data_IF_238949953647
#
_entry.id   IF_238949953647
#
_cell.length_a   1.000
_cell.length_b   1.000
_cell.length_c   1.000
_cell.angle_alpha   90.00
_cell.angle_beta   90.00
_cell.angle_gamma   90.00
#
_symmetry.space_group_name_H-M   'P 1'
#
loop_
_entity.id
_entity.type
_entity.pdbx_description
1 polymer ?
#
# COMPACT_ATOMS: atom_id res chain seq x y z
N UNK A 1 13.18 -4.65 0.93
CA UNK A 1 12.89 -3.60 2.33
C UNK A 1 12.66 -4.37 3.19
N UNK A 2 11.80 -5.17 3.41
CA UNK A 2 11.21 -6.49 4.53
C UNK A 2 11.95 -7.09 4.74
N UNK A 3 13.00 -7.65 4.10
CA UNK A 3 13.97 -8.18 4.33
C UNK A 3 14.14 -9.67 4.43
N UNK A 4 12.75 -9.63 3.74
CA UNK A 4 12.53 -11.37 3.71
C UNK A 4 13.03 -12.21 3.12
N UNK A 5 14.21 -11.54 1.93
CA UNK A 5 14.79 -11.90 0.75
C UNK A 5 16.59 -10.61 1.22
N UNK A 6 17.24 -11.70 1.08
CA UNK A 6 18.23 -11.24 1.82
C UNK A 6 18.87 -10.41 -0.28
N UNK A 7 19.77 -9.13 0.68
CA UNK A 7 20.44 -8.61 -0.52
C UNK A 7 21.63 -9.19 -1.24
N UNK A 8 21.87 -9.58 -2.41
CA UNK A 8 23.06 -10.15 -3.58
C UNK A 8 24.39 -9.77 -3.13
N UNK A 9 23.91 -7.89 -3.45
CA UNK A 9 24.56 -6.66 -3.61
C UNK A 9 24.46 -5.59 -3.39
N UNK A 10 25.11 -4.53 -2.94
CA UNK A 10 24.49 -3.37 -2.52
C UNK A 10 24.05 -3.23 -1.18
N UNK A 11 23.21 -2.25 -0.95
CA UNK A 11 22.69 -2.28 0.82
C UNK A 11 21.19 -0.99 0.48
N UNK A 12 20.45 -1.79 1.19
CA UNK A 12 19.43 -0.74 1.44
C UNK A 12 19.06 -0.02 2.94
N UNK A 13 19.38 1.14 2.91
CA UNK A 13 19.30 2.35 4.11
C UNK A 13 17.63 2.52 3.99
N UNK A 14 16.85 2.52 5.51
CA UNK A 14 15.82 3.68 5.75
C UNK A 14 15.89 4.20 6.91
N UNK A 15 15.72 5.68 6.41
CA UNK A 15 16.00 6.97 6.90
C UNK A 15 17.65 7.06 7.12
N UNK A 16 18.70 6.49 6.71
CA UNK A 16 19.96 6.41 6.99
C UNK A 16 20.00 5.21 7.95
N UNK A 17 19.15 4.78 8.45
CA UNK A 17 19.54 3.67 9.15
C UNK A 17 19.40 2.37 8.04
N UNK A 18 20.13 0.97 8.95
CA UNK A 18 20.06 -0.43 8.33
C UNK A 18 18.33 -1.06 7.93
N UNK A 19 18.17 -1.65 7.16
CA UNK A 19 16.63 -2.68 7.09
C UNK A 19 16.29 -3.01 8.92
N UNK A 20 16.68 -4.10 9.51
CA UNK A 20 16.89 -4.78 10.61
C UNK A 20 16.60 -3.94 11.92
N UNK A 21 17.37 -2.35 11.42
CA UNK A 21 17.14 -1.21 12.91
C UNK A 21 16.08 -0.77 12.53
N UNK A 22 15.37 -0.68 11.77
CA UNK A 22 14.38 0.09 10.82
C UNK A 22 12.96 -0.77 11.30
N UNK A 23 12.94 -1.54 11.09
CA UNK A 23 11.86 -2.89 11.25
C UNK A 23 11.95 -3.09 13.37
N UNK A 24 12.96 -2.99 13.53
CA UNK A 24 13.06 -2.83 15.22
C UNK A 24 12.32 -1.95 15.80
N UNK A 25 12.61 -0.56 15.39
CA UNK A 25 12.12 0.40 16.06
C UNK A 25 10.67 0.81 15.20
N UNK A 26 9.95 -0.19 14.24
CA UNK A 26 8.34 0.26 14.12
C UNK A 26 8.84 1.32 13.17
N UNK A 27 9.58 1.48 12.37
CA UNK A 27 9.58 2.62 11.03
C UNK A 27 8.89 2.19 9.96
N UNK A 28 8.96 1.08 9.93
CA UNK A 28 8.35 0.48 8.57
C UNK A 28 6.93 -0.30 8.77
N UNK A 29 5.51 -0.54 8.42
CA UNK A 29 4.25 -0.99 7.98
C UNK A 29 3.71 -1.54 7.13
N UNK A 30 4.20 -3.20 6.98
CA UNK A 30 3.50 -3.86 5.77
C UNK A 30 2.41 -4.79 5.78
N UNK A 31 1.28 -4.31 4.61
CA UNK A 31 0.62 -4.68 4.40
C UNK A 31 0.65 -5.85 3.08
N UNK A 32 0.83 -6.98 3.54
CA UNK A 32 0.72 -7.58 2.35
C UNK A 32 -0.20 -7.85 1.39
N UNK A 33 -0.41 -8.32 -0.02
CA UNK A 33 -1.53 -8.59 -0.80
C UNK A 33 -2.61 -9.76 -0.51
N UNK A 34 -1.63 -10.82 0.43
CA UNK A 34 -2.99 -11.87 0.77
C UNK A 34 -2.47 -12.00 2.27
N UNK A 35 -3.17 -11.70 2.97
CA UNK A 35 -2.57 -12.43 4.83
C UNK A 35 -3.54 -14.23 4.41
N UNK A 36 -2.23 -14.41 4.99
CA UNK A 36 -2.31 -16.17 5.34
C UNK A 36 -3.27 -16.17 6.62
N UNK A 37 -4.00 -15.66 6.76
CA UNK A 37 -5.11 -15.55 8.37
C UNK A 37 -5.97 -17.02 8.14
N UNK A 38 -6.03 -17.41 9.16
CA UNK A 38 -7.39 -18.74 9.56
C UNK A 38 -8.28 -17.59 9.33
N UNK A 39 -8.76 -17.31 8.74
CA UNK A 39 -10.35 -16.90 8.56
C UNK A 39 -11.68 -17.29 9.58
N UNK A 40 -11.08 -18.59 10.07
CA UNK A 40 -12.26 -18.99 11.15
C UNK A 40 -12.08 -19.03 12.04
N UNK A 41 -10.71 -18.57 12.69
CA UNK A 41 -10.51 -18.20 14.51
C UNK A 41 -10.82 -16.92 14.58
N UNK A 42 -11.43 -17.16 15.36
CA UNK A 42 -12.38 -16.23 16.23
C UNK A 42 -11.53 -14.84 16.70
N UNK A 43 -11.02 -13.94 15.69
CA UNK A 43 -10.44 -12.77 16.43
C UNK A 43 -11.13 -11.82 15.91
N UNK A 44 -11.58 -10.65 17.33
CA UNK A 44 -11.96 -9.41 16.77
C UNK A 44 -11.65 -8.63 16.19
N UNK A 45 -12.09 -7.52 15.28
CA UNK A 45 -11.96 -6.12 14.58
C UNK A 45 -10.82 -5.43 15.38
N UNK A 46 -11.06 -5.43 16.68
CA UNK A 46 -10.21 -4.42 17.59
C UNK A 46 -8.95 -5.04 17.42
N UNK A 47 -8.86 -6.19 17.81
CA UNK A 47 -7.58 -7.02 18.26
C UNK A 47 -6.76 -7.31 17.17
N UNK A 48 -7.34 -7.61 15.82
CA UNK A 48 -6.30 -7.35 14.47
C UNK A 48 -5.69 -6.29 14.44
N UNK A 49 -6.40 -5.00 14.37
CA UNK A 49 -5.77 -3.54 14.62
C UNK A 49 -4.89 -3.77 15.54
N UNK A 50 -5.35 -3.99 16.88
CA UNK A 50 -4.14 -3.90 18.28
C UNK A 50 -2.86 -4.59 18.34
N UNK A 51 -2.84 -5.32 17.56
CA UNK A 51 -1.91 -6.45 16.79
C UNK A 51 -0.56 -5.06 15.92
N UNK A 52 -1.07 -3.97 15.51
CA UNK A 52 -0.35 -3.32 15.28
C UNK A 52 0.98 -2.36 16.39
N UNK A 53 -0.52 -2.43 17.30
CA UNK A 53 0.58 -1.81 18.58
C UNK A 53 1.72 -2.38 19.40
N UNK A 54 1.72 -3.50 18.95
CA UNK A 54 2.36 -4.85 19.42
C UNK A 54 3.52 -4.58 19.88
N UNK A 55 4.16 -3.41 19.00
CA UNK A 55 5.98 -3.32 18.78
C UNK A 55 6.29 -1.99 19.62
N UNK A 56 4.99 -0.99 20.05
CA UNK A 56 5.18 -0.31 21.51
C UNK A 56 5.10 -0.23 22.76
N UNK A 57 4.10 -1.89 23.25
CA UNK A 57 3.94 -2.33 24.02
C UNK A 57 5.17 -2.86 24.75
N UNK A 58 5.49 -3.01 26.20
CA UNK A 58 6.35 -3.47 26.88
C UNK A 58 6.39 -5.13 26.93
N UNK A 59 7.74 -5.96 27.60
CA UNK A 59 7.98 -7.13 27.64
C UNK A 59 6.65 -7.79 27.53
N UNK A 60 5.13 -7.64 28.40
CA UNK A 60 3.87 -8.00 28.69
C UNK A 60 3.31 -8.13 27.68
N UNK A 61 2.88 -7.33 26.59
CA UNK A 61 2.32 -6.89 25.35
C UNK A 61 0.83 -5.91 26.40
N UNK A 62 0.96 -5.58 27.98
CA UNK A 62 -0.35 -5.26 27.52
C UNK A 62 -0.60 -3.76 27.14
N UNK A 63 -1.69 -3.65 26.78
CA UNK A 63 -2.09 -2.19 26.06
C UNK A 63 -2.33 -1.26 26.91
N UNK A 64 -1.90 0.28 27.01
CA UNK A 64 -2.12 1.24 27.70
C UNK A 64 -3.34 2.07 26.89
N UNK A 65 -3.80 2.58 27.54
CA UNK A 65 -4.97 3.76 26.73
C UNK A 65 -4.55 4.48 26.01
N UNK A 66 -3.45 4.91 25.40
CA UNK A 66 -3.13 5.20 24.35
C UNK A 66 -3.07 4.39 23.09
N UNK A 67 -2.68 2.91 23.36
CA UNK A 67 -2.67 2.17 22.59
C UNK A 67 -4.31 1.78 21.85
N UNK A 68 -5.48 1.64 23.05
CA UNK A 68 -6.47 1.64 22.76
C UNK A 68 -6.88 3.03 21.65
N UNK A 69 -6.34 3.96 22.03
CA UNK A 69 -6.95 5.53 21.69
C UNK A 69 -6.72 5.52 19.95
N UNK A 70 -5.42 4.58 19.84
CA UNK A 70 -4.45 4.48 18.56
C UNK A 70 -5.46 3.53 17.51
N UNK A 71 -5.76 2.37 18.11
CA UNK A 71 -6.51 1.61 17.64
C UNK A 71 -8.02 2.84 17.27
N UNK A 72 -8.54 3.10 18.02
CA UNK A 72 -10.44 3.73 17.77
C UNK A 72 -9.84 4.87 16.70
N UNK A 73 -9.23 5.79 17.05
CA UNK A 73 -8.50 6.43 15.49
C UNK A 73 -8.27 5.50 14.79
N UNK A 74 -7.05 4.83 14.12
CA UNK A 74 -7.16 3.64 12.94
C UNK A 74 -8.47 3.49 12.74
N UNK A 75 -9.53 2.82 13.25
CA UNK A 75 -10.97 2.44 12.77
C UNK A 75 -11.45 3.09 12.02
N UNK A 76 -11.80 4.85 12.97
CA UNK A 76 -12.04 5.45 12.66
C UNK A 76 -11.58 6.39 11.22
N UNK A 77 -10.36 6.40 10.64
CA UNK A 77 -9.43 6.77 9.59
C UNK A 77 -10.15 6.05 8.47
N UNK A 78 -10.29 4.57 8.75
CA UNK A 78 -11.14 3.60 7.40
C UNK A 78 -12.57 3.37 7.64
N UNK A 79 -13.31 3.93 8.58
CA UNK A 79 -14.29 3.95 8.84
C UNK A 79 -15.23 3.10 9.01
N UNK A 80 -14.34 1.84 9.92
CA UNK A 80 -14.96 0.71 10.67
C UNK A 80 -14.80 0.57 12.22
N UNK A 81 -15.17 1.88 12.61
CA UNK A 81 -15.55 1.80 14.05
C UNK A 81 -16.80 1.01 14.20
N UNK A 82 -17.65 0.64 13.66
CA UNK A 82 -19.28 -0.31 13.81
C UNK A 82 -18.75 -1.55 13.89
N UNK A 83 -17.69 -1.98 13.18
CA UNK A 83 -17.37 -3.21 12.99
C UNK A 83 -15.88 -3.85 14.18
N UNK A 84 -15.72 -3.16 14.98
CA UNK A 84 -14.89 -3.48 15.92
C UNK A 84 -14.73 -4.66 16.93
N UNK A 85 -16.28 -4.51 17.46
CA UNK A 85 -16.73 -6.01 17.85
C UNK A 85 -16.79 -7.44 17.13
N UNK A 86 -16.98 -7.22 15.65
CA UNK A 86 -17.16 -8.16 14.72
C UNK A 86 -15.80 -9.18 14.77
N UNK A 87 -16.24 -10.76 14.53
CA UNK A 87 -15.48 -11.47 13.99
C UNK A 87 -14.54 -10.95 12.73
N UNK A 88 -13.40 -11.21 12.59
CA UNK A 88 -12.84 -10.50 11.14
C UNK A 88 -13.17 -11.10 10.02
N UNK A 89 -13.54 -12.82 10.19
CA UNK A 89 -14.14 -13.90 9.29
C UNK A 89 -15.38 -13.30 8.95
N UNK A 90 -16.29 -12.31 9.70
CA UNK A 90 -17.86 -12.29 9.34
C UNK A 90 -17.41 -11.09 8.04
N UNK A 91 -16.01 -10.60 7.59
CA UNK A 91 -16.02 -8.93 7.34
C UNK A 91 -15.75 -9.43 5.27
N UNK A 92 -16.49 -8.92 4.83
CA UNK A 92 -16.11 -8.87 3.30
C UNK A 92 -14.85 -8.58 2.35
N UNK A 93 -14.27 -9.35 1.76
CA UNK A 93 -12.99 -9.01 1.60
C UNK A 93 -12.45 -7.70 1.03
N UNK A 94 -12.42 -6.23 0.69
CA UNK A 94 -12.64 -5.08 1.10
C UNK A 94 -12.45 -4.58 2.38
N UNK A 95 -13.96 -4.61 3.34
CA UNK A 95 -13.72 -4.64 4.47
C UNK A 95 -12.37 -5.16 5.27
N UNK A 96 -12.19 -6.02 5.28
CA UNK A 96 -10.78 -7.22 5.83
C UNK A 96 -9.71 -6.20 5.08
N UNK A 97 -9.07 -5.69 4.20
CA UNK A 97 -8.61 -5.07 3.60
C UNK A 97 -8.15 -3.49 4.19
N UNK A 98 -9.37 -2.47 4.40
CA UNK A 98 -9.46 -1.94 5.53
C UNK A 98 -8.83 -2.07 6.75
N UNK A 99 -9.31 -3.30 7.36
CA UNK A 99 -8.56 -3.57 8.54
C UNK A 99 -7.52 -3.45 8.63
N UNK A 100 -6.76 -4.17 7.83
CA UNK A 100 -5.12 -4.53 7.21
C UNK A 100 -4.35 -3.04 7.44
N UNK A 101 -4.93 -2.09 6.78
CA UNK A 101 -4.54 -0.89 6.56
C UNK A 101 -4.92 -0.23 7.80
N UNK A 102 -6.14 0.30 8.95
CA UNK A 102 -6.32 0.30 10.18
C UNK A 102 -5.13 -0.16 10.61
N UNK A 103 -4.41 -1.60 10.99
CA UNK A 103 -3.21 -2.19 11.78
C UNK A 103 -2.68 -1.45 11.44
N UNK A 104 -1.90 -1.12 10.36
CA UNK A 104 -0.79 -0.17 9.70
C UNK A 104 -0.47 0.67 10.31
N UNK A 105 -1.81 1.45 10.25
CA UNK A 105 -2.18 3.52 10.70
C UNK A 105 -1.72 2.89 12.26
N UNK A 106 -2.16 2.32 13.13
CA UNK A 106 -2.37 1.87 14.72
C UNK A 106 -0.49 1.27 14.67
N UNK A 107 -0.01 1.34 14.66
CA UNK A 107 1.35 0.85 14.01
C UNK A 107 1.97 2.38 14.31
N UNK A 108 1.62 3.51 13.70
CA UNK A 108 2.14 4.37 13.47
C UNK A 108 3.54 4.81 13.38
N UNK A 109 4.06 4.05 12.46
CA UNK A 109 4.94 3.79 11.11
C UNK A 109 5.26 5.44 10.35
N UNK A 110 6.58 5.51 9.81
CA UNK A 110 6.77 6.47 9.13
C UNK A 110 6.71 5.99 7.74
N UNK A 111 7.19 4.58 7.32
CA UNK A 111 6.97 4.42 5.88
C UNK A 111 6.12 3.15 5.90
N UNK A 112 5.13 3.30 5.05
CA UNK A 112 3.80 2.28 4.39
C UNK A 112 4.39 1.59 3.29
N UNK A 113 4.16 0.12 3.57
CA UNK A 113 4.85 -0.66 2.22
C UNK A 113 3.16 -1.08 2.01
N UNK A 114 2.59 -1.28 1.04
CA UNK A 114 0.95 -1.76 0.54
C UNK A 114 1.34 -2.50 -0.36
N UNK A 115 1.38 -4.34 -0.34
CA UNK A 115 0.66 -4.84 -2.26
C UNK A 115 -0.37 -5.51 -2.26
N UNK A 116 -0.12 -4.63 -3.17
CA UNK A 116 -1.12 -5.26 -4.43
C UNK A 116 -2.52 -4.42 -3.34
N UNK A 117 -2.86 -3.36 -2.74
CA UNK A 117 -3.29 -2.82 -1.58
C UNK A 117 -5.30 -3.12 -2.80
N UNK A 118 -5.19 -2.93 -3.78
CA UNK A 118 -6.93 -2.56 -4.76
C UNK A 118 -7.41 -3.75 -5.53
N UNK A 119 -6.43 -5.02 -5.15
CA UNK A 119 -6.95 -6.27 -5.90
C UNK A 119 -7.71 -6.51 -5.40
N UNK A 120 -9.17 -6.86 -5.57
CA UNK A 120 -10.40 -7.59 -5.59
C UNK A 120 -11.18 -6.63 -4.50
N UNK A 121 -11.14 -5.64 -4.82
CA UNK A 121 -12.07 -4.43 -4.01
C UNK A 121 -13.21 -3.63 -5.32
N UNK A 122 -14.18 -3.12 -4.85
CA UNK A 122 -15.14 -2.35 -5.28
C UNK A 122 -14.35 -1.24 -5.52
N UNK A 123 -14.74 -0.34 -6.43
CA UNK A 123 -14.35 1.08 -7.19
C UNK A 123 -14.78 1.59 -5.76
N UNK A 124 -15.92 2.04 -4.68
CA UNK A 124 -15.94 2.82 -4.02
C UNK A 124 -15.09 2.31 -2.76
N UNK A 125 -14.14 1.30 -2.21
CA UNK A 125 -13.33 0.80 -2.09
C UNK A 125 -12.20 1.30 -2.46
N UNK A 126 -11.53 1.43 -3.07
CA UNK A 126 -10.85 2.12 -3.90
C UNK A 126 -10.40 3.09 -3.59
N UNK A 127 -11.35 4.02 -4.09
CA UNK A 127 -11.50 5.41 -3.64
C UNK A 127 -11.11 6.05 -2.59
N UNK A 128 -11.99 5.29 -1.45
CA UNK A 128 -11.93 5.57 -0.28
C UNK A 128 -10.13 5.41 0.34
N UNK A 129 -10.02 3.72 0.35
CA UNK A 129 -8.26 3.83 0.66
C UNK A 129 -7.21 4.79 -0.33
N UNK A 130 -7.32 5.12 -1.53
CA UNK A 130 -6.67 6.07 -2.22
C UNK A 130 -6.68 7.53 -1.15
N UNK A 131 -7.78 7.99 -1.37
CA UNK A 131 -8.42 9.44 0.03
C UNK A 131 -7.52 9.11 1.19
N UNK A 132 -7.38 8.07 2.20
CA UNK A 132 -6.60 8.23 2.72
C UNK A 132 -5.01 7.60 2.92
N UNK A 133 -5.01 7.20 1.54
CA UNK A 133 -3.10 6.95 1.61
C UNK A 133 -2.72 8.76 1.19
N UNK A 134 -3.92 9.37 0.44
CA UNK A 134 -3.43 10.75 0.45
C UNK A 134 -3.05 11.74 1.44
N UNK A 135 -3.82 11.99 2.16
CA UNK A 135 -4.32 12.12 3.84
C UNK A 135 -2.85 12.20 4.63
N UNK A 136 -2.93 10.38 4.52
CA UNK A 136 -1.40 10.08 5.14
C UNK A 136 -0.43 10.60 4.69
N UNK A 137 -0.07 10.66 3.62
CA UNK A 137 0.98 11.43 2.78
C UNK A 137 1.00 12.70 3.17
N UNK A 138 -0.12 13.45 3.02
CA UNK A 138 -0.33 14.98 3.84
C UNK A 138 0.29 15.24 5.48
N UNK A 139 -0.14 13.94 6.34
CA UNK A 139 0.70 13.55 7.45
C UNK A 139 2.40 13.60 7.59
N UNK A 140 2.62 13.50 6.49
CA UNK A 140 4.34 13.43 6.01
C UNK A 140 4.68 11.88 6.04
N UNK A 141 4.11 10.82 6.14
CA UNK A 141 3.86 10.00 5.73
C UNK A 141 4.53 9.67 4.30
N UNK A 142 5.44 8.19 4.29
CA UNK A 142 6.09 7.57 2.71
C UNK A 142 5.08 6.75 2.59
N UNK A 143 4.60 6.59 1.88
CA UNK A 143 3.90 4.97 0.90
C UNK A 143 4.50 4.48 -0.17
N UNK A 144 4.88 3.35 0.11
CA UNK A 144 5.50 2.58 -1.21
C UNK A 144 3.96 1.73 -1.52
N UNK A 145 3.50 1.83 -2.68
CA UNK A 145 2.77 0.82 -3.37
C UNK A 145 3.03 0.32 -4.55
N UNK A 146 2.71 -1.31 -4.42
CA UNK A 146 3.01 -2.35 -5.76
C UNK A 146 1.86 -2.34 -6.23
N UNK A 147 1.84 -2.46 -7.27
CA UNK A 147 0.12 -2.72 -8.36
C UNK A 147 0.58 -3.20 -9.71
N UNK A 148 -0.04 -3.42 -10.17
CA UNK A 148 -0.26 -3.59 -11.83
C UNK A 148 -1.47 -3.29 -12.24
N UNK A 149 -2.30 -2.34 -11.62
CA UNK A 149 -3.50 -1.99 -11.62
C UNK A 149 -2.96 -0.55 -11.78
N UNK A 150 -2.96 -0.08 -13.20
CA UNK A 150 -1.74 1.27 -13.72
C UNK A 150 -2.88 2.54 -13.72
N UNK A 151 -4.12 1.91 -13.85
CA UNK A 151 -5.12 3.34 -14.29
C UNK A 151 -5.53 4.15 -12.94
N UNK A 152 -5.55 3.97 -11.47
CA UNK A 152 -5.33 4.65 -10.45
C UNK A 152 -4.19 5.27 -10.18
N UNK A 153 -2.86 4.69 -10.31
CA UNK A 153 -1.73 5.67 -10.32
C UNK A 153 -1.35 6.91 -10.23
N UNK A 154 -1.75 7.53 -11.49
CA UNK A 154 -1.78 8.99 -11.52
C UNK A 154 -2.64 9.64 -10.73
N UNK A 155 -3.67 9.25 -9.97
CA UNK A 155 -3.92 9.79 -9.14
C UNK A 155 -4.07 10.61 -7.98
N UNK A 156 -3.10 9.24 -7.45
CA UNK A 156 -2.47 9.59 -6.06
C UNK A 156 -0.93 9.29 -6.09
N UNK A 157 -0.04 8.32 -7.14
CA UNK A 157 1.54 8.58 -6.57
C UNK A 157 2.16 10.11 -6.65
N UNK A 158 3.22 10.57 -6.35
CA UNK A 158 3.74 11.50 -7.05
C UNK A 158 5.47 10.76 -7.89
N UNK A 159 5.53 9.69 -7.23
CA UNK A 159 6.82 9.15 -7.96
C UNK A 159 6.37 7.63 -8.91
N UNK A 160 7.17 7.16 -9.43
CA UNK A 160 6.90 5.77 -9.73
C UNK A 160 8.44 5.49 -10.39
N UNK A 161 8.57 4.06 -9.70
CA UNK A 161 9.68 2.60 -10.30
C UNK A 161 8.88 1.94 -10.88
N UNK A 162 9.31 1.68 -12.35
CA UNK A 162 8.92 0.42 -13.10
C UNK A 162 10.10 -0.61 -13.07
N UNK A 163 9.04 -1.46 -13.13
CA UNK A 163 10.58 -2.79 -12.74
C UNK A 163 9.83 -3.87 -13.43
N UNK A 164 10.74 -4.39 -14.18
CA UNK A 164 10.71 -5.64 -15.14
C UNK A 164 12.05 -6.39 -15.03
N UNK A 165 12.06 -7.64 -14.00
CA UNK A 165 13.61 -7.69 -13.90
C UNK A 165 14.54 -6.60 -13.32
N UNK A 166 14.72 -6.00 -13.96
CA UNK A 166 15.64 -4.75 -13.49
C UNK A 166 14.37 -3.48 -13.19
N UNK A 167 15.52 -2.45 -12.69
CA UNK A 167 14.65 -1.19 -12.55
C UNK A 167 14.39 -0.17 -14.23
N UNK A 168 13.57 -0.31 -14.75
CA UNK A 168 13.43 0.45 -16.11
C UNK A 168 13.71 2.04 -16.17
N UNK A 169 12.76 2.34 -15.01
CA UNK A 169 12.73 3.59 -15.26
C UNK A 169 11.98 4.13 -13.69
N UNK A 170 12.60 5.65 -13.30
CA UNK A 170 12.51 5.51 -11.77
C UNK A 170 12.05 7.48 -11.95
N UNK A 171 11.35 7.72 -11.37
CA UNK A 171 11.14 9.49 -10.89
C UNK A 171 9.55 9.92 -11.15
N UNK A 172 9.70 11.13 -10.83
CA UNK A 172 8.25 11.91 -11.19
C UNK A 172 7.50 11.40 -11.69
N UNK A 173 6.22 10.83 -11.29
CA UNK A 173 5.32 10.56 -12.62
C UNK A 173 4.95 11.43 -13.70
N UNK A 174 4.93 12.57 -13.41
CA UNK A 174 4.78 13.33 -14.88
C UNK A 174 5.61 12.84 -15.98
N UNK A 175 6.75 13.05 -15.94
CA UNK A 175 7.58 12.58 -16.51
C UNK A 175 8.27 10.57 -17.14
N UNK A 176 7.70 9.87 -15.64
CA UNK A 176 8.20 8.73 -15.63
C UNK A 176 6.93 7.80 -16.14
N UNK A 177 6.29 8.31 -16.02
CA UNK A 177 5.11 7.09 -16.20
C UNK A 177 4.55 7.31 -17.65
N UNK A 178 5.25 6.44 -18.35
CA UNK A 178 5.35 6.79 -20.38
C UNK A 178 4.40 5.71 -20.94
N UNK A 179 3.83 5.73 -21.67
CA UNK A 179 3.64 4.59 -22.61
C UNK A 179 4.83 3.35 -23.22
N UNK A 180 5.85 4.76 -23.69
CA UNK A 180 6.78 3.76 -23.28
C UNK A 180 7.71 2.95 -22.56
N UNK A 181 7.91 3.44 -21.58
CA UNK A 181 8.88 2.55 -20.35
C UNK A 181 7.33 1.43 -19.97
N UNK A 182 5.99 1.60 -19.79
CA UNK A 182 4.64 0.67 -19.32
C UNK A 182 4.50 -0.61 -20.54
N UNK A 183 4.75 -0.29 -21.29
CA UNK A 183 4.87 -1.19 -22.63
C UNK A 183 6.27 -2.07 -22.71
N UNK A 184 7.70 -1.57 -22.42
CA UNK A 184 8.49 -2.26 -21.37
C UNK A 184 8.08 -3.61 -20.68
N UNK A 185 7.44 -2.78 -19.70
CA UNK A 185 7.57 -2.83 -18.06
C UNK A 185 6.33 -4.86 -18.71
N UNK A 186 5.55 -4.21 -19.22
CA UNK A 186 4.11 -5.09 -19.48
C UNK A 186 3.71 -5.74 -20.26
N UNK A 187 4.85 -5.42 -21.64
CA UNK A 187 4.42 -6.12 -23.23
C UNK A 187 3.12 -5.20 -23.71
N UNK A 188 2.58 -6.62 -24.47
CA UNK A 188 1.51 -6.30 -25.42
C UNK A 188 0.19 -5.99 -24.56
N UNK A 189 -0.13 -6.18 -23.48
CA UNK A 189 -0.82 -6.14 -22.44
C UNK A 189 -1.58 -4.90 -22.60
N UNK A 190 -1.01 -3.54 -22.84
CA UNK A 190 -1.52 -2.19 -22.54
C UNK A 190 -2.51 -1.76 -23.20
N UNK A 191 -2.83 -2.84 -24.19
CA UNK A 191 -3.85 -1.97 -25.51
C UNK A 191 -4.82 -1.51 -25.51
N UNK A 192 -5.51 -1.75 -24.15
CA UNK A 192 -6.73 -1.15 -23.34
C UNK A 192 -6.17 -0.01 -21.86
N UNK A 193 -5.26 0.18 -21.86
CA UNK A 193 -5.00 1.09 -21.06
C UNK A 193 -4.98 2.35 -21.46
N UNK A 194 -6.32 3.00 -20.78
CA UNK A 194 -6.82 4.41 -21.04
C UNK A 194 -5.78 5.51 -20.01
N UNK A 195 -4.97 5.96 -20.14
CA UNK A 195 -4.13 6.93 -19.28
C UNK A 195 -5.34 7.94 -19.32
N UNK A 196 -6.15 8.17 -17.88
CA UNK A 196 -7.13 8.81 -17.97
C UNK A 196 -6.51 10.81 -18.07
N UNK A 197 -6.81 11.28 -19.04
CA UNK A 197 -6.91 12.70 -18.92
C UNK A 197 -6.13 13.40 -19.34
N UNK A 198 -4.88 13.70 -20.77
CA UNK A 198 -4.21 13.94 -21.23
C UNK A 198 -3.64 13.01 -22.40
N UNK A 199 -3.93 13.50 -23.85
CA UNK A 199 -3.83 12.63 -25.07
C UNK A 199 -2.56 12.38 -25.38
N UNK A 200 -2.70 10.88 -25.56
CA UNK A 200 -1.68 10.26 -26.28
C UNK A 200 -2.41 10.74 -27.62
N UNK A 201 -1.90 11.85 -28.29
CA UNK A 201 -2.49 12.22 -29.65
C UNK A 201 -0.87 12.27 -29.92
N UNK A 202 -0.19 11.04 -30.47
CA UNK A 202 0.53 11.35 -31.44
C UNK A 202 1.15 9.46 -31.71
N UNK A 203 0.36 9.19 -32.58
CA UNK A 203 0.73 8.11 -33.24
C UNK A 203 -0.40 7.75 -34.50
N UNK A 204 -1.22 8.49 -35.07
CA UNK A 204 -2.32 8.40 -36.11
C UNK A 204 -1.42 9.11 -37.65
N UNK A 205 -0.55 9.37 -37.77
CA UNK A 205 0.44 9.89 -39.24
C UNK A 205 1.10 9.49 -39.68
N UNK A 206 1.24 7.92 -39.40
CA UNK A 206 2.15 7.29 -40.70
C UNK A 206 1.55 6.55 -41.05
N UNK A 207 0.19 6.57 -41.36
CA UNK A 207 -0.24 5.42 -42.71
C UNK A 207 -0.98 5.82 -43.66
N UNK A 208 -0.55 6.78 -44.24
CA UNK A 208 -1.33 6.60 -45.49
C UNK A 208 0.52 7.00 -46.59
N UNK A 209 0.48 6.72 -47.78
CA UNK A 209 0.92 6.58 -48.97
C UNK A 209 1.97 5.31 -49.20
N UNK A 210 1.41 4.51 -49.56
CA UNK A 210 1.51 3.24 -50.72
C UNK A 210 0.73 2.53 -51.18
#
# INVERSE_FOLDING_TARGET
IMGFVPCSSGQIKVLGDTVQKALKSNLIAYVPQSEEVDWTFPVLVKDVVMMGRYGHMGFFRMPSKKDFEAVDNALAKVGMVEYAKRQIGELSGGQRKRIFLARSIAQNSHIILLDEPFTGIDVQTEEAIIDLLKKMKAEGKVILVSTHNLGSVPEFCDHVVIVNETVLNYGPIETNFTHQYLEKAFGGVLRHLVISGKDLHDDEDHRQVS
#
